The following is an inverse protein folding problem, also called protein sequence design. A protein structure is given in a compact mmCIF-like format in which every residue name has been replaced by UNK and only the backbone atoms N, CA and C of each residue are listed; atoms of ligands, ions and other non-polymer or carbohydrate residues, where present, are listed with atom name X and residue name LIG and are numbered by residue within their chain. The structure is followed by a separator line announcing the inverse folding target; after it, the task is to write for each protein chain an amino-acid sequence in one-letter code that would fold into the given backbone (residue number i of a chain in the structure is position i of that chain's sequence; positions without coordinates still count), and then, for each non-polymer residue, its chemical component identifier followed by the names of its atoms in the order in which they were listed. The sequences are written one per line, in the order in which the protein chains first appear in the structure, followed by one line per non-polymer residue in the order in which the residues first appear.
data_IF_782000451526
#
_entry.id   IF_782000451526
#
_cell.length_a   1.000
_cell.length_b   1.000
_cell.length_c   1.000
_cell.angle_alpha   90.00
_cell.angle_beta   90.00
_cell.angle_gamma   90.00
#
_symmetry.space_group_name_H-M   'P 1'
#
loop_
_entity.id
_entity.type
_entity.pdbx_description
1 polymer ?
#
# COMPACT_ATOMS: atom_id res chain seq x y z
N UNK A 1 -33.63 12.44 -35.98
CA UNK A 1 -32.67 11.94 -35.29
C UNK A 1 -32.67 11.51 -34.12
N UNK A 2 -32.60 10.56 -33.89
CA UNK A 2 -32.46 9.31 -32.01
C UNK A 2 -31.03 9.02 -32.34
N UNK A 3 -29.97 9.83 -32.07
CA UNK A 3 -28.86 8.94 -31.68
C UNK A 3 -28.72 8.07 -30.37
N UNK A 4 -28.87 7.35 -30.75
CA UNK A 4 -28.91 6.07 -29.12
C UNK A 4 -27.60 6.41 -28.71
N UNK A 5 -28.18 7.17 -27.22
CA UNK A 5 -27.70 6.51 -25.95
C UNK A 5 -28.00 5.37 -25.64
N UNK A 6 -27.44 3.97 -26.05
CA UNK A 6 -27.83 2.53 -26.33
C UNK A 6 -28.15 2.30 -24.46
N UNK A 7 -28.74 3.18 -23.60
CA UNK A 7 -28.78 3.01 -22.17
C UNK A 7 -30.29 1.39 -22.54
N UNK A 8 -30.06 0.31 -22.57
CA UNK A 8 -30.61 -0.60 -22.31
C UNK A 8 -31.00 -0.73 -20.60
N UNK A 9 -32.04 -0.17 -20.85
CA UNK A 9 -32.74 -0.41 -18.93
C UNK A 9 -33.36 -1.44 -18.90
N UNK A 10 -33.03 -3.05 -19.84
CA UNK A 10 -33.64 -4.00 -19.62
C UNK A 10 -32.00 -5.03 -19.06
N UNK A 11 -30.90 -4.57 -18.68
CA UNK A 11 -30.05 -5.24 -18.02
C UNK A 11 -30.39 -4.39 -16.39
N UNK A 12 -31.38 -5.53 -16.37
CA UNK A 12 -31.63 -6.24 -14.22
C UNK A 12 -30.28 -5.70 -14.03
N UNK A 13 -30.06 -4.72 -13.07
CA UNK A 13 -29.07 -4.71 -12.29
C UNK A 13 -28.73 -5.89 -11.63
N UNK A 14 -27.78 -6.53 -11.80
CA UNK A 14 -27.76 -7.82 -11.38
C UNK A 14 -27.50 -7.43 -9.70
N UNK A 15 -28.47 -8.06 -8.99
CA UNK A 15 -27.95 -7.99 -7.18
C UNK A 15 -26.90 -8.75 -6.76
N UNK A 16 -25.70 -9.04 -7.68
CA UNK A 16 -24.39 -9.21 -7.05
C UNK A 16 -23.59 -8.28 -7.60
N UNK A 17 -22.67 -8.27 -6.21
CA UNK A 17 -21.69 -7.36 -6.27
C UNK A 17 -20.14 -7.84 -7.18
N UNK A 18 -19.86 -6.78 -7.77
CA UNK A 18 -18.66 -7.23 -8.64
C UNK A 18 -17.43 -8.06 -8.10
N UNK A 19 -16.60 -8.78 -8.80
CA UNK A 19 -15.79 -9.28 -8.08
C UNK A 19 -14.80 -8.06 -7.67
N UNK A 20 -14.26 -7.22 -8.54
CA UNK A 20 -13.92 -5.85 -7.91
C UNK A 20 -14.45 -5.50 -6.78
N UNK A 21 -15.66 -4.67 -6.41
CA UNK A 21 -16.49 -4.26 -5.44
C UNK A 21 -16.25 -5.03 -3.65
N UNK A 22 -16.35 -6.66 -3.83
CA UNK A 22 -16.41 -7.87 -3.39
C UNK A 22 -14.97 -7.46 -2.80
N UNK A 23 -13.32 -7.16 -3.68
CA UNK A 23 -12.62 -7.67 -3.31
C UNK A 23 -12.12 -6.63 -2.36
N UNK A 24 -12.29 -4.71 -3.08
CA UNK A 24 -12.54 -3.41 -2.35
C UNK A 24 -12.72 -3.65 -0.85
N UNK A 25 -14.02 -3.97 -0.78
CA UNK A 25 -14.65 -3.87 0.45
C UNK A 25 -14.06 -4.73 1.81
N UNK A 26 -13.86 -6.21 1.11
CA UNK A 26 -12.90 -6.99 2.39
C UNK A 26 -11.26 -6.53 2.38
N UNK A 27 -11.04 -6.28 1.41
CA UNK A 27 -9.84 -5.38 1.72
C UNK A 27 -9.30 -4.51 3.12
N UNK A 28 -9.97 -3.42 2.15
CA UNK A 28 -10.38 -1.85 3.34
C UNK A 28 -10.97 -2.49 4.65
N UNK A 29 -12.21 -3.45 4.44
CA UNK A 29 -12.39 -3.99 6.23
C UNK A 29 -11.50 -4.60 6.88
N UNK A 30 -10.95 -6.02 6.47
CA UNK A 30 -9.59 -6.30 6.87
C UNK A 30 -8.24 -5.52 7.25
N UNK A 31 -7.97 -4.39 6.39
CA UNK A 31 -7.03 -3.51 6.35
C UNK A 31 -7.22 -2.36 7.80
N UNK A 32 -8.64 -2.00 7.89
CA UNK A 32 -9.16 -0.85 9.02
C UNK A 32 -9.09 -1.94 10.63
N UNK A 33 -10.19 -2.83 9.97
CA UNK A 33 -10.82 -3.49 12.05
C UNK A 33 -9.38 -4.66 11.99
N UNK A 34 -8.80 -5.36 11.25
CA UNK A 34 -7.67 -6.12 11.17
C UNK A 34 -6.52 -5.03 11.58
N UNK A 35 -5.88 -3.84 11.04
CA UNK A 35 -5.08 -2.95 10.97
C UNK A 35 -4.60 -2.23 12.43
N UNK A 36 -6.51 -1.79 12.92
CA UNK A 36 -6.48 -1.60 13.99
C UNK A 36 -6.43 -2.14 15.39
N UNK A 37 -6.77 -3.08 14.94
CA UNK A 37 -6.55 -4.22 16.53
C UNK A 37 -5.53 -4.23 16.75
N UNK A 38 -4.55 -4.57 15.27
CA UNK A 38 -2.83 -5.07 15.43
C UNK A 38 -2.29 -3.90 16.10
N UNK A 39 -2.53 -2.48 15.94
CA UNK A 39 -2.16 -1.55 16.62
C UNK A 39 -2.47 -1.23 17.76
N UNK A 40 -3.61 -1.21 18.50
CA UNK A 40 -4.18 -1.65 19.44
C UNK A 40 -3.48 -2.81 20.32
N UNK A 41 -3.24 -3.58 19.95
CA UNK A 41 -2.68 -4.83 20.58
C UNK A 41 -0.96 -4.21 20.80
N UNK A 42 -0.47 -3.66 19.67
CA UNK A 42 0.61 -3.12 20.33
C UNK A 42 0.80 -2.26 21.39
N UNK A 43 -0.30 -0.98 21.39
CA UNK A 43 -0.07 -0.21 22.46
C UNK A 43 -0.31 -1.27 23.88
N UNK A 44 -1.26 -2.10 23.77
CA UNK A 44 -0.79 -2.92 25.04
C UNK A 44 -0.23 -3.27 25.70
N UNK A 45 1.05 -3.71 24.40
CA UNK A 45 2.10 -4.69 24.89
C UNK A 45 3.55 -3.96 25.37
N UNK A 46 3.06 -2.42 24.77
CA UNK A 46 4.24 -1.57 25.14
C UNK A 46 3.91 -0.60 25.99
N UNK A 47 2.81 -1.48 27.08
CA UNK A 47 2.10 -0.42 28.08
C UNK A 47 1.98 0.68 28.25
N UNK A 48 1.99 1.26 26.75
CA UNK A 48 1.56 2.42 26.99
C UNK A 48 0.00 2.44 27.30
N UNK A 49 -0.94 1.40 27.35
CA UNK A 49 -2.32 1.19 28.08
C UNK A 49 -2.63 1.59 29.54
N UNK A 50 -1.35 1.42 29.81
CA UNK A 50 -1.31 1.90 31.42
C UNK A 50 -0.53 2.94 31.81
N UNK A 51 0.22 3.56 31.30
CA UNK A 51 0.91 4.60 31.45
C UNK A 51 -0.08 5.95 31.07
N UNK A 52 -0.78 5.62 30.04
CA UNK A 52 -1.26 7.15 29.40
C UNK A 52 -2.98 7.32 30.41
N UNK A 53 -3.10 8.42 30.93
CA UNK A 53 -4.35 8.58 31.85
C UNK A 53 -5.56 8.32 31.08
N UNK A 54 -5.56 8.09 29.70
CA UNK A 54 -6.36 7.49 28.43
C UNK A 54 -7.29 6.09 28.81
N UNK A 55 -8.57 6.43 28.86
CA UNK A 55 -9.21 5.31 29.11
C UNK A 55 -8.91 4.30 27.68
N UNK A 56 -9.25 2.98 27.90
CA UNK A 56 -8.97 1.66 26.81
C UNK A 56 -9.44 1.42 25.66
N UNK A 57 -10.88 2.15 25.95
CA UNK A 57 -11.64 2.37 24.72
C UNK A 57 -11.03 3.48 23.59
N UNK A 58 -10.76 4.40 24.28
CA UNK A 58 -10.22 5.88 23.45
C UNK A 58 -8.68 5.35 23.16
N UNK A 59 -7.84 4.21 23.32
CA UNK A 59 -7.01 4.21 22.83
C UNK A 59 -7.49 2.89 21.63
N UNK A 60 -8.33 1.82 21.50
CA UNK A 60 -9.07 1.12 20.89
C UNK A 60 -9.31 1.95 19.71
N UNK A 61 -10.05 3.33 19.89
CA UNK A 61 -10.68 4.26 19.07
C UNK A 61 -9.27 5.07 18.16
N UNK A 62 -8.71 5.41 18.97
CA UNK A 62 -7.52 5.83 17.93
C UNK A 62 -6.73 4.82 17.34
N UNK A 63 -6.53 4.15 17.72
CA UNK A 63 -5.57 2.57 16.62
C UNK A 63 -6.65 2.67 15.53
N UNK A 64 -7.98 2.59 15.46
CA UNK A 64 -9.11 1.86 14.90
C UNK A 64 -9.17 3.48 13.75
N UNK A 65 -8.76 4.70 13.95
CA UNK A 65 -9.09 5.92 13.52
C UNK A 65 -7.59 5.97 12.21
N UNK A 66 -6.22 5.50 13.25
CA UNK A 66 -4.92 5.97 12.47
C UNK A 66 -4.96 4.19 11.25
N UNK A 67 -5.40 3.63 11.90
CA UNK A 67 -6.09 2.25 10.58
C UNK A 67 -6.31 2.82 9.78
N UNK A 68 -7.92 3.59 9.67
CA UNK A 68 -8.93 4.17 8.76
C UNK A 68 -8.02 5.25 7.99
N UNK A 69 -7.07 6.58 8.66
CA UNK A 69 -6.53 7.23 8.39
C UNK A 69 -5.39 7.37 7.22
N UNK A 70 -5.11 6.03 7.59
CA UNK A 70 -3.60 5.47 6.83
C UNK A 70 -3.11 6.01 5.71
N UNK A 71 -4.46 6.04 5.28
CA UNK A 71 -4.29 6.82 3.52
C UNK A 71 -4.92 8.50 2.97
N UNK A 72 -4.66 8.83 4.49
CA UNK A 72 -5.69 10.50 4.45
C UNK A 72 -4.54 11.12 5.54
N UNK A 73 -3.66 10.86 6.49
CA UNK A 73 -2.62 11.17 7.11
C UNK A 73 -3.51 12.20 8.21
N UNK A 74 -4.63 12.10 8.83
CA UNK A 74 -5.43 12.54 9.80
C UNK A 74 -5.02 11.88 11.04
N UNK A 75 -4.71 12.44 12.18
CA UNK A 75 -4.46 12.45 13.18
C UNK A 75 -5.16 13.08 14.47
N UNK A 76 -5.42 12.10 15.81
CA UNK A 76 -6.44 13.06 16.77
C UNK A 76 -5.10 12.85 17.66
N UNK A 77 -3.99 12.36 17.69
CA UNK A 77 -3.14 12.06 19.22
C UNK A 77 -1.76 12.65 18.19
N UNK A 78 -0.59 13.07 18.98
CA UNK A 78 0.62 13.40 18.11
C UNK A 78 1.44 11.88 18.15
N UNK A 79 1.87 11.72 16.60
CA UNK A 79 2.43 10.85 16.02
C UNK A 79 3.95 10.33 16.72
N UNK A 80 4.32 11.37 17.79
CA UNK A 80 5.87 11.70 18.39
C UNK A 80 5.60 10.52 19.44
N UNK A 81 4.31 9.94 20.31
CA UNK A 81 4.53 9.75 21.46
C UNK A 81 4.05 8.06 21.23
N UNK A 82 4.34 7.50 19.96
CA UNK A 82 4.12 6.31 19.51
C UNK A 82 5.09 5.61 19.54
N UNK A 83 5.42 4.29 20.26
CA UNK A 83 6.14 3.33 19.91
C UNK A 83 6.99 3.17 18.68
N UNK A 84 8.49 2.88 18.52
CA UNK A 84 8.49 1.85 17.16
C UNK A 84 7.92 1.50 16.50
N UNK A 85 7.58 0.51 16.86
CA UNK A 85 6.96 -0.78 16.95
C UNK A 85 5.17 -0.18 16.13
N UNK A 86 4.49 0.64 16.52
CA UNK A 86 3.80 1.08 16.31
C UNK A 86 3.68 2.21 15.08
N UNK A 87 4.96 2.74 15.04
CA UNK A 87 4.85 3.52 13.85
C UNK A 87 5.34 2.80 12.59
N UNK A 88 6.47 1.56 13.12
CA UNK A 88 6.63 0.64 11.62
C UNK A 88 5.78 -0.21 10.96
N UNK A 89 4.10 -0.73 12.01
CA UNK A 89 3.33 -1.36 11.61
C UNK A 89 2.40 -0.40 10.70
N UNK A 90 2.14 0.80 11.57
CA UNK A 90 1.49 1.78 10.96
C UNK A 90 1.80 2.42 9.25
N UNK A 91 3.02 2.41 9.38
CA UNK A 91 4.26 2.76 8.48
C UNK A 91 3.65 1.17 7.00
N UNK A 92 3.56 0.35 7.40
CA UNK A 92 2.92 -1.64 6.73
C UNK A 92 2.03 -1.10 5.98
N UNK A 93 0.83 -0.35 7.21
CA UNK A 93 -0.27 -0.62 6.68
C UNK A 93 -0.23 0.93 5.65
N UNK A 94 0.01 2.20 5.84
CA UNK A 94 0.62 2.74 4.33
C UNK A 94 0.79 2.54 3.20
N UNK A 95 1.79 1.56 3.79
CA UNK A 95 2.23 0.91 1.92
C UNK A 95 1.64 0.40 1.29
N UNK A 96 0.01 0.03 1.76
CA UNK A 96 -0.71 -0.53 1.10
C UNK A 96 -2.01 0.73 1.50
N UNK A 97 -1.76 1.36 0.14
CA UNK A 97 -2.42 2.04 -0.41
C UNK A 97 -4.39 2.55 -0.01
N UNK A 98 -4.40 3.21 -1.33
CA UNK A 98 -5.86 3.23 -1.28
C UNK A 98 -6.62 2.23 -2.31
N UNK A 99 -7.75 2.57 -3.35
CA UNK A 99 -8.21 1.90 -4.40
C UNK A 99 -8.01 2.62 -4.95
N UNK A 100 -7.73 1.70 -6.66
CA UNK A 100 -7.40 2.12 -7.64
C UNK A 100 -9.09 3.34 -8.15
N UNK A 101 -8.35 4.03 -8.26
CA UNK A 101 -9.37 5.28 -8.74
C UNK A 101 -9.74 6.40 -7.69
N UNK A 102 -8.84 5.97 -6.23
CA UNK A 102 -8.71 6.85 -5.34
C UNK A 102 -7.68 7.82 -5.20
N UNK A 103 -7.62 8.98 -4.28
CA UNK A 103 -6.64 10.29 -4.76
C UNK A 103 -4.97 9.74 -3.70
N UNK A 104 -5.33 8.70 -3.66
CA UNK A 104 -3.58 8.21 -2.46
C UNK A 104 -3.14 7.52 -3.54
N UNK A 105 -1.87 7.58 -3.11
CA UNK A 105 -0.35 7.31 -3.86
C UNK A 105 -0.11 5.43 -3.52
N UNK A 106 1.23 5.14 -3.69
CA UNK A 106 1.63 3.59 -2.94
C UNK A 106 0.90 2.61 -3.73
N UNK A 107 1.28 1.29 -3.35
CA UNK A 107 0.78 0.29 -4.13
C UNK A 107 -1.43 -0.10 -3.57
N UNK A 108 -1.85 0.12 -4.36
CA UNK A 108 -3.44 -0.14 -4.65
C UNK A 108 -3.53 -1.14 -3.70
N UNK A 109 -4.99 -1.40 -2.99
CA UNK A 109 -5.54 -2.29 -2.06
C UNK A 109 -5.85 -3.89 -3.30
N UNK A 110 -6.30 -3.43 -4.42
CA UNK A 110 -6.88 -4.77 -5.32
C UNK A 110 -4.44 -4.82 -5.37
N UNK A 111 -4.06 -4.36 -6.08
CA UNK A 111 -2.64 -4.92 -6.51
C UNK A 111 -1.77 -5.88 -4.86
N UNK A 112 -1.84 -5.19 -4.08
CA UNK A 112 -2.00 -5.75 -2.89
C UNK A 112 -2.53 -6.94 -2.70
N UNK A 113 -4.13 -7.02 -2.90
CA UNK A 113 -4.40 -8.63 -2.48
C UNK A 113 -4.77 -9.52 -3.45
N UNK A 114 -3.89 -8.87 -4.94
CA UNK A 114 -3.91 -9.68 -6.05
C UNK A 114 -2.35 -11.08 -5.72
N UNK A 115 -1.46 -9.80 -5.45
CA UNK A 115 -0.55 -10.30 -4.95
C UNK A 115 -0.19 -11.25 -4.06
N UNK A 116 -0.90 -11.10 -2.70
CA UNK A 116 -1.37 -12.09 -1.73
C UNK A 116 -1.84 -13.19 -1.96
N UNK A 117 -2.83 -13.33 -2.90
CA UNK A 117 -3.85 -14.01 -3.97
C UNK A 117 -2.83 -15.20 -4.23
N UNK A 118 -1.73 -14.52 -5.29
CA UNK A 118 -0.63 -14.95 -6.50
C UNK A 118 0.04 -16.05 -4.99
N UNK A 119 0.71 -15.59 -4.11
CA UNK A 119 1.47 -16.02 -2.95
C UNK A 119 0.27 -17.54 -2.20
N UNK A 120 -0.67 -17.19 -1.92
CA UNK A 120 -1.42 -18.03 -1.49
C UNK A 120 -1.44 -18.87 -2.28
N UNK A 121 -1.71 -19.26 -3.77
CA UNK A 121 -1.97 -20.04 -4.90
C UNK A 121 -0.88 -21.11 -4.85
N UNK A 122 0.54 -20.03 -4.83
CA UNK A 122 1.76 -20.80 -4.66
C UNK A 122 1.64 -22.17 -3.46
N UNK A 123 1.59 -21.47 -2.41
CA UNK A 123 1.91 -21.92 -1.43
C UNK A 123 0.78 -23.18 -0.96
N UNK A 124 -0.55 -23.25 -1.66
CA UNK A 124 -1.75 -24.31 -1.78
C UNK A 124 -1.16 -25.18 -3.44
N UNK A 125 -0.70 -24.95 -3.73
CA UNK A 125 -0.44 -25.55 -5.16
C UNK A 125 -1.08 -25.55 -5.99
N UNK A 126 -1.98 -24.44 -6.19
CA UNK A 126 -3.04 -24.24 -6.99
C UNK A 126 -2.68 -23.96 -8.62
N UNK A 127 -3.41 -24.05 -9.54
CA UNK A 127 -2.83 -23.43 -10.56
C UNK A 127 -3.16 -22.10 -10.98
N UNK A 128 -4.27 -21.32 -10.49
CA UNK A 128 -4.95 -19.82 -10.82
C UNK A 128 -4.93 -19.37 -9.23
N UNK A 129 -4.92 -18.17 -10.02
CA UNK A 129 -5.80 -17.44 -8.75
C UNK A 129 -7.27 -17.19 -9.17
N UNK A 130 -8.19 -17.11 -8.05
CA UNK A 130 -9.24 -17.85 -8.44
C UNK A 130 -10.13 -16.80 -6.74
N UNK A 131 -10.49 -15.43 -7.21
CA UNK A 131 -11.20 -15.25 -5.88
C UNK A 131 -12.53 -14.39 -6.88
N UNK A 132 -13.95 -14.58 -5.50
CA UNK A 132 -15.28 -14.64 -5.68
C UNK A 132 -15.51 -15.05 -7.06
N UNK A 133 -14.92 -16.85 -6.70
CA UNK A 133 -15.48 -17.54 -8.37
C UNK A 133 -14.93 -17.32 -9.29
N UNK A 134 -13.68 -16.34 -9.52
CA UNK A 134 -13.66 -16.04 -10.92
C UNK A 134 -12.07 -16.27 -10.98
N UNK A 135 -11.30 -16.27 -11.97
CA UNK A 135 -10.12 -16.71 -12.39
C UNK A 135 -9.59 -15.43 -12.51
N UNK A 136 -8.61 -15.03 -11.79
CA UNK A 136 -8.09 -13.69 -12.00
C UNK A 136 -6.77 -13.34 -13.22
N UNK A 137 -7.10 -13.08 -14.14
CA UNK A 137 -5.94 -13.47 -16.03
C UNK A 137 -4.49 -13.73 -15.23
N UNK A 138 -3.81 -14.17 -15.33
CA UNK A 138 -2.25 -14.19 -15.88
C UNK A 138 -1.64 -12.79 -15.63
N UNK A 139 -1.81 -11.80 -16.71
CA UNK A 139 -1.23 -10.70 -16.70
C UNK A 139 -1.24 -9.48 -16.03
N UNK A 140 -2.78 -9.74 -14.97
CA UNK A 140 -3.11 -8.78 -14.14
C UNK A 140 -2.37 -9.29 -12.83
N UNK A 141 -1.88 -10.37 -12.71
CA UNK A 141 -1.17 -11.25 -11.54
C UNK A 141 0.22 -11.08 -11.37
N UNK A 142 0.81 -10.62 -12.74
CA UNK A 142 2.14 -10.57 -12.99
C UNK A 142 2.16 -9.28 -13.04
N UNK A 143 1.60 -7.82 -13.12
CA UNK A 143 2.01 -7.07 -12.99
C UNK A 143 1.54 -6.19 -11.41
N UNK A 144 0.16 -6.97 -10.68
CA UNK A 144 0.15 -6.73 -9.07
C UNK A 144 1.51 -7.01 -8.55
N UNK A 145 2.34 -8.22 -8.81
CA UNK A 145 3.27 -8.49 -8.45
C UNK A 145 4.55 -8.09 -8.63
N UNK A 146 4.66 -7.40 -10.18
CA UNK A 146 5.61 -6.54 -10.41
C UNK A 146 5.23 -5.21 -9.69
N UNK A 147 3.95 -5.04 -9.20
CA UNK A 147 4.00 -3.26 -8.36
C UNK A 147 4.34 -3.34 -7.24
N UNK A 148 4.05 -4.67 -6.33
CA UNK A 148 4.31 -4.33 -5.11
C UNK A 148 5.79 -4.58 -5.00
N UNK A 149 6.83 -5.41 -5.59
CA UNK A 149 8.15 -5.59 -5.73
C UNK A 149 8.72 -3.99 -5.55
N UNK A 150 8.49 -3.69 -7.13
CA UNK A 150 9.12 -1.90 -7.00
C UNK A 150 8.92 -0.94 -6.28
N UNK A 151 7.67 -1.42 -5.63
CA UNK A 151 7.43 -0.48 -4.70
C UNK A 151 7.92 -0.69 -3.19
N UNK A 152 8.15 -1.71 -2.85
CA UNK A 152 8.83 -2.34 -1.70
C UNK A 152 10.74 -1.58 -2.29
N UNK A 153 11.33 -2.11 -3.28
CA UNK A 153 12.68 -2.18 -3.65
C UNK A 153 12.63 0.05 -3.65
N UNK A 154 11.81 0.31 -4.16
CA UNK A 154 12.15 2.16 -4.56
C UNK A 154 11.72 2.51 -2.92
N UNK A 155 11.08 2.51 -1.91
CA UNK A 155 11.02 2.92 -0.45
C UNK A 155 12.28 2.54 0.11
N UNK A 156 12.64 0.86 0.05
CA UNK A 156 13.83 0.55 0.56
C UNK A 156 15.10 1.10 -0.07
N UNK A 157 15.25 1.85 -1.18
CA UNK A 157 16.23 2.84 -1.82
C UNK A 157 15.84 4.31 -1.40
N UNK A 158 15.15 5.00 -1.37
CA UNK A 158 14.62 5.85 -1.15
C UNK A 158 14.98 5.84 0.57
N UNK A 159 15.03 5.30 1.48
CA UNK A 159 15.44 4.94 3.01
C UNK A 159 16.58 5.08 2.68
N UNK A 160 17.17 4.94 2.20
CA UNK A 160 18.85 4.50 2.06
C UNK A 160 19.37 5.79 1.96
N UNK A 161 18.52 6.54 0.76
CA UNK A 161 19.79 7.72 0.03
C UNK A 161 18.97 8.66 1.54
N UNK A 162 17.96 8.94 2.08
CA UNK A 162 17.56 9.76 3.12
C UNK A 162 18.27 9.70 4.61
N UNK A 163 19.14 7.88 4.70
CA UNK A 163 20.26 7.84 5.96
C UNK A 163 21.19 8.63 5.60
N UNK A 164 21.53 8.72 4.05
CA UNK A 164 22.89 9.39 4.01
C UNK A 164 23.02 10.84 3.87
N UNK A 165 21.79 11.17 3.67
CA UNK A 165 21.41 12.56 3.87
C UNK A 165 21.18 13.41 5.06
N UNK A 166 20.64 12.14 6.10
CA UNK A 166 20.39 12.70 7.21
C UNK A 166 20.57 11.89 8.59
N UNK A 167 22.01 11.46 8.39
CA UNK A 167 22.62 10.40 9.15
C UNK A 167 22.57 11.11 11.07
N UNK A 168 21.66 11.92 11.46
CA UNK A 168 21.33 12.29 12.82
C UNK A 168 19.93 11.92 12.97
N UNK A 169 19.52 10.98 11.90
CA UNK A 169 17.71 10.74 12.39
C UNK A 169 17.90 9.13 12.37
N UNK A 170 17.04 8.45 13.59
CA UNK A 170 16.86 7.22 13.15
C UNK A 170 16.31 6.38 12.32
N UNK A 171 16.42 5.32 11.42
CA UNK A 171 16.06 4.55 10.34
C UNK A 171 14.76 4.52 10.60
N UNK A 172 14.31 4.01 11.83
CA UNK A 172 12.39 4.13 11.53
C UNK A 172 11.78 5.25 11.46
N UNK A 173 12.42 6.39 12.29
CA UNK A 173 11.75 7.74 11.95
C UNK A 173 11.84 8.21 10.24
N UNK A 174 13.06 7.90 9.61
CA UNK A 174 13.48 7.83 8.10
C UNK A 174 11.97 6.77 7.10
N UNK A 175 12.27 5.77 7.69
CA UNK A 175 11.64 4.96 6.70
C UNK A 175 10.22 5.18 6.88
N UNK A 176 9.62 5.70 8.08
CA UNK A 176 7.80 6.04 8.76
C UNK A 176 7.88 7.29 7.33
N UNK A 177 8.73 8.46 7.17
CA UNK A 177 8.27 9.82 6.48
C UNK A 177 8.41 9.36 5.06
N UNK A 178 9.66 8.20 4.60
CA UNK A 178 9.76 7.64 2.92
C UNK A 178 8.59 7.05 2.72
N UNK A 179 7.84 6.24 3.83
CA UNK A 179 6.70 5.87 3.22
C UNK A 179 5.32 6.60 3.34
N UNK A 180 5.05 7.34 3.84
CA UNK A 180 3.96 8.12 3.94
C UNK A 180 4.04 9.16 2.86
N UNK A 181 5.67 9.93 2.47
CA UNK A 181 5.74 10.61 1.38
C UNK A 181 5.27 9.54 0.15
N UNK A 182 5.54 8.43 0.00
CA UNK A 182 5.32 7.38 -0.88
C UNK A 182 4.07 7.15 -1.48
N UNK A 183 3.40 7.32 -0.53
CA UNK A 183 1.93 6.62 -0.19
C UNK A 183 1.34 8.25 -0.15
N UNK A 184 1.88 9.09 -0.56
CA UNK A 184 0.85 9.96 -0.61
C UNK A 184 -0.09 10.36 0.60
N UNK A 185 0.09 9.69 2.17
CA UNK A 185 -0.36 9.98 3.73
C UNK A 185 -0.39 11.30 3.91
N UNK A 186 0.76 11.79 4.40
CA UNK A 186 0.61 13.15 5.17
C UNK A 186 1.16 12.56 6.78
N UNK A 187 0.97 11.15 7.18
CA UNK A 187 1.56 10.82 8.49
C UNK A 187 3.29 11.83 8.97
N UNK A 188 4.04 11.84 9.98
CA UNK A 188 5.23 12.20 10.28
C UNK A 188 5.21 12.03 11.85
N UNK A 189 6.31 11.56 11.83
CA UNK A 189 6.34 11.58 13.11
C UNK A 189 7.26 12.22 13.85
N UNK A 190 7.30 13.48 13.55
CA UNK A 190 7.68 15.25 13.33
C UNK A 190 9.31 15.24 12.89
N UNK A 191 9.48 14.70 11.71
CA UNK A 191 10.63 14.58 12.12
C UNK A 191 10.63 15.68 10.07
N UNK A 192 9.58 16.21 9.80
CA UNK A 192 9.66 16.94 8.38
C UNK A 192 10.42 18.10 9.08
N UNK A 193 10.30 18.78 10.04
CA UNK A 193 10.83 20.30 10.23
C UNK A 193 12.21 19.99 10.61
N UNK A 194 12.89 19.08 11.21
CA UNK A 194 13.84 18.54 11.30
C UNK A 194 14.98 18.36 9.97
N UNK A 195 14.45 17.73 8.82
CA UNK A 195 14.77 17.48 7.60
C UNK A 195 15.91 18.85 7.10
N UNK A 196 16.93 18.56 6.52
CA UNK A 196 17.52 19.59 5.89
C UNK A 196 16.68 20.06 4.45
N UNK A 197 17.47 20.60 3.69
CA UNK A 197 16.72 21.12 2.50
C UNK A 197 17.21 19.87 1.77
N UNK A 198 17.70 19.32 1.59
CA UNK A 198 18.48 18.04 0.73
C UNK A 198 17.17 16.86 1.33
N UNK A 199 17.26 16.75 1.86
CA UNK A 199 15.48 15.65 2.69
C UNK A 199 14.57 16.16 2.03
N UNK A 200 13.96 17.78 2.45
CA UNK A 200 13.07 17.57 2.04
C UNK A 200 12.64 17.60 0.49
N UNK A 201 13.81 17.93 -0.35
CA UNK A 201 13.95 17.49 -1.75
C UNK A 201 14.20 16.25 -2.38
N UNK A 202 14.36 14.85 -1.15
CA UNK A 202 14.26 13.77 -1.63
C UNK A 202 12.61 13.77 -1.28
N UNK A 203 12.11 14.12 -0.21
CA UNK A 203 10.71 13.82 0.22
C UNK A 203 9.49 14.12 -1.11
N UNK A 204 10.03 15.33 -1.68
CA UNK A 204 9.37 15.85 -2.51
C UNK A 204 9.14 14.90 -4.05
N UNK A 205 9.99 14.81 -4.22
CA UNK A 205 10.59 13.56 -5.01
C UNK A 205 10.11 12.79 -5.11
N UNK A 206 10.11 12.09 -4.17
CA UNK A 206 9.18 10.48 -3.65
C UNK A 206 7.74 10.60 -3.57
N UNK A 207 7.33 11.57 -3.01
CA UNK A 207 5.43 12.09 -3.38
C UNK A 207 5.36 12.39 -4.58
N UNK A 208 6.42 12.67 -6.20
CA UNK A 208 5.58 12.80 -7.19
C UNK A 208 5.90 11.31 -7.94
N UNK A 209 6.44 10.76 -7.65
CA UNK A 209 6.94 9.22 -7.82
C UNK A 209 5.90 8.17 -7.60
N UNK A 210 5.21 8.46 -6.07
CA UNK A 210 4.57 7.61 -5.29
C UNK A 210 2.72 7.88 -6.16
N UNK A 211 2.91 9.29 -6.56
CA UNK A 211 1.31 10.26 -7.03
C UNK A 211 1.29 9.37 -8.35
N UNK A 212 2.56 9.78 -9.23
CA UNK A 212 2.40 8.57 -10.41
C UNK A 212 1.88 7.15 -10.70
N UNK A 213 2.48 6.33 -9.46
CA UNK A 213 2.26 5.38 -9.32
C UNK A 213 3.71 4.68 -10.27
N UNK A 214 3.94 3.42 -9.62
CA UNK A 214 5.32 3.13 -9.67
C UNK A 214 5.45 2.21 -11.27
N UNK A 215 5.00 1.64 -11.24
CA UNK A 215 5.00 0.79 -13.02
C UNK A 215 4.54 2.04 -13.86
N UNK A 216 4.06 3.12 -13.92
CA UNK A 216 3.88 4.49 -14.76
C UNK A 216 5.24 4.88 -14.83
N UNK A 217 5.78 5.24 -14.12
CA UNK A 217 7.03 5.51 -13.48
C UNK A 217 8.09 5.09 -14.18
N UNK A 218 8.50 3.79 -14.36
CA UNK A 218 9.02 2.62 -15.01
C UNK A 218 8.85 2.29 -16.24
N UNK A 219 7.74 2.60 -16.78
CA UNK A 219 7.41 2.43 -17.96
C UNK A 219 8.07 3.70 -18.69
N UNK A 220 7.95 4.87 -18.40
CA UNK A 220 8.23 6.08 -18.96
C UNK A 220 9.51 6.28 -18.92
N UNK A 221 10.48 5.22 -18.57
CA UNK A 221 11.99 5.16 -18.82
C UNK A 221 12.26 3.84 -19.76
N UNK A 222 11.41 3.16 -19.98
CA UNK A 222 11.42 1.97 -21.40
C UNK A 222 11.13 2.31 -22.01
N UNK A 223 12.07 2.01 -23.46
CA UNK A 223 12.10 2.15 -24.46
C UNK A 223 10.57 0.82 -24.93
N UNK A 224 9.57 1.22 -25.90
CA UNK A 224 8.37 0.45 -25.64
C UNK A 224 8.76 -0.81 -26.58
N UNK A 225 9.47 -2.16 -25.77
CA UNK A 225 9.34 -3.15 -26.66
C UNK A 225 9.37 -3.43 -27.95
N UNK A 226 9.48 -3.63 -29.19
CA UNK A 226 9.28 -4.19 -30.58
C UNK A 226 8.89 -5.63 -30.13
N UNK A 227 7.85 -5.85 -30.67
CA UNK A 227 7.07 -7.24 -30.73
C UNK A 227 8.27 -8.27 -31.32
N UNK A 228 9.17 -9.04 -30.23
CA UNK A 228 9.69 -9.80 -31.17
C UNK A 228 9.40 -10.92 -31.64
N UNK A 229 9.28 -11.69 -33.27
CA UNK A 229 8.40 -12.66 -33.78
C UNK A 229 8.68 -13.54 -32.90
N UNK A 230 10.11 -13.75 -32.49
CA UNK A 230 10.65 -15.12 -31.74
C UNK A 230 10.45 -15.53 -30.72
N UNK A 231 10.00 -16.62 -30.33
CA UNK A 231 10.25 -17.46 -29.53
C UNK A 231 10.73 -18.32 -29.15
N UNK A 232 11.54 -18.23 -27.72
CA UNK A 232 12.82 -19.06 -27.27
C UNK A 232 12.71 -20.51 -26.74
N UNK A 233 12.86 -21.34 -27.20
CA UNK A 233 12.46 -22.70 -26.39
C UNK A 233 12.41 -22.75 -24.91
N UNK A 234 11.38 -23.21 -24.01
CA UNK A 234 11.42 -23.06 -22.67
C UNK A 234 12.80 -24.27 -22.23
N UNK A 235 13.07 -23.41 -21.14
CA UNK A 235 14.36 -24.78 -20.56
C UNK A 235 13.82 -24.50 -18.96
N UNK A 236 13.56 -25.85 -18.16
CA UNK A 236 13.44 -25.78 -16.65
C UNK A 236 15.05 -25.73 -15.85
N UNK A 237 14.95 -24.49 -15.09
CA UNK A 237 16.37 -24.62 -14.01
C UNK A 237 15.77 -25.36 -12.95
N UNK A 238 16.72 -25.99 -12.65
CA UNK A 238 16.31 -26.36 -10.88
C UNK A 238 16.12 -25.11 -10.24
N UNK A 239 14.98 -24.55 -9.69
CA UNK A 239 15.34 -23.79 -8.36
C UNK A 239 15.64 -24.50 -7.13
N UNK A 240 16.25 -24.83 -6.48
CA UNK A 240 16.38 -25.85 -5.22
C UNK A 240 15.60 -25.01 -3.66
#
# INVERSE_FOLDING_TARGET
ARVALGWDARNTVSRHWSTYSWLVVRMTAALVLGGGLILFLIKIIDGSLFTSADPWYWILWESLFNATARTAGFNISDMALNSAPYALFLGALMFIGGNPGSTTGGVHTTAFAVSCGEVARILQGKKDVVMHKRRIARNVVERAVITVILAGAWVGMMTTVMCFAEPRLSLERLFFEVVSSFATVGFSWNVTPELSDAGKWIIVFNMIVGRVGMVAFVLAFMKQPTKSPLRYPETRLPLS
#
